data_IF_757988072330
#
_entry.id   IF_757988072330
#
_cell.length_a   1.000
_cell.length_b   1.000
_cell.length_c   1.000
_cell.angle_alpha   90.00
_cell.angle_beta   90.00
_cell.angle_gamma   90.00
#
_symmetry.space_group_name_H-M   'P 1'
#
loop_
_entity.id
_entity.type
_entity.pdbx_description
1 polymer ?
#
# COMPACT_ATOMS: atom_id res chain seq x y z
N UNK A 1 -35.04 30.85 40.43
CA UNK A 1 -35.57 32.06 41.69
C UNK A 1 -35.01 33.51 41.11
N UNK A 2 -36.19 34.67 40.79
CA UNK A 2 -37.21 34.73 40.84
C UNK A 2 -37.66 35.38 39.13
N UNK A 3 -39.05 35.26 38.53
CA UNK A 3 -40.17 36.20 38.83
C UNK A 3 -39.70 37.72 38.45
N UNK A 4 -39.89 38.72 37.53
CA UNK A 4 -41.78 38.39 36.90
C UNK A 4 -41.47 39.58 36.23
N UNK A 5 -42.28 39.89 35.28
CA UNK A 5 -42.88 41.36 34.42
C UNK A 5 -43.24 41.99 35.47
N UNK A 6 -43.52 43.20 35.11
CA UNK A 6 -44.98 44.43 34.60
C UNK A 6 -44.85 45.12 33.93
N UNK A 7 -45.70 44.95 33.26
CA UNK A 7 -46.03 46.06 31.96
C UNK A 7 -46.97 46.66 32.69
N UNK A 8 -46.91 48.20 33.36
CA UNK A 8 -47.82 49.85 33.62
C UNK A 8 -47.97 50.50 32.21
N UNK A 9 -49.18 51.11 31.71
CA UNK A 9 -50.39 51.19 32.54
C UNK A 9 -50.07 52.72 31.61
N UNK A 10 -52.03 52.71 31.44
CA UNK A 10 -52.30 53.51 31.35
C UNK A 10 -52.87 54.16 29.88
N UNK A 11 -53.16 54.88 28.80
CA UNK A 11 -54.78 55.98 29.25
C UNK A 11 -55.85 55.22 28.37
N UNK A 12 -56.56 54.72 29.46
CA UNK A 12 -58.18 55.74 29.37
C UNK A 12 -58.49 56.86 28.85
N UNK A 13 -59.23 56.85 28.18
CA UNK A 13 -60.84 57.62 28.06
C UNK A 13 -61.97 57.12 26.53
N UNK A 14 -62.61 56.72 26.78
CA UNK A 14 -64.29 57.41 27.40
C UNK A 14 -65.02 57.30 26.33
N UNK A 15 -65.73 56.97 25.82
CA UNK A 15 -67.54 57.42 25.56
C UNK A 15 -67.93 58.44 25.10
N UNK A 16 -69.00 58.04 23.94
CA UNK A 16 -70.04 58.68 24.13
C UNK A 16 -70.31 59.65 22.52
N UNK A 17 -71.55 59.61 21.70
CA UNK A 17 -72.34 60.34 21.69
C UNK A 17 -72.02 61.24 20.12
N UNK A 18 -72.62 60.98 19.21
CA UNK A 18 -72.85 61.74 17.96
C UNK A 18 -73.37 61.88 16.45
N UNK A 19 -75.04 61.58 16.67
CA UNK A 19 -75.53 61.95 15.31
C UNK A 19 -75.17 61.58 13.52
N UNK A 20 -76.44 60.81 13.44
CA UNK A 20 -76.49 60.31 11.71
C UNK A 20 -76.81 61.95 11.57
N UNK A 21 -76.53 61.82 9.79
CA UNK A 21 -77.72 61.66 8.86
C UNK A 21 -76.46 61.04 7.60
N UNK A 22 -77.44 60.62 6.26
CA UNK A 22 -78.43 60.01 5.62
C UNK A 22 -77.40 59.61 4.31
N UNK A 23 -77.93 58.02 3.94
CA UNK A 23 -78.09 57.45 2.08
C UNK A 23 -76.98 58.26 0.89
N UNK A 24 -75.95 57.59 0.86
CA UNK A 24 -75.93 57.24 -0.64
C UNK A 24 -75.12 55.84 -0.74
N UNK A 25 -75.43 55.08 -1.62
CA UNK A 25 -74.66 54.47 -2.66
C UNK A 25 -73.24 53.96 -2.73
N UNK A 26 -72.69 52.93 -2.68
CA UNK A 26 -72.27 52.51 -3.97
C UNK A 26 -71.52 50.73 -3.90
N UNK A 27 -71.89 50.16 -4.50
CA UNK A 27 -71.33 48.69 -4.41
C UNK A 27 -69.77 48.29 -4.40
N UNK A 28 -69.02 48.16 -3.02
CA UNK A 28 -67.75 48.08 -3.11
C UNK A 28 -67.63 46.55 -3.57
N UNK A 29 -66.67 45.88 -4.51
CA UNK A 29 -66.02 45.11 -4.73
C UNK A 29 -65.50 44.42 -3.81
N UNK A 30 -65.66 43.71 -2.99
CA UNK A 30 -64.91 42.94 -1.92
C UNK A 30 -63.73 42.15 -2.62
N UNK A 31 -62.62 42.81 -2.39
CA UNK A 31 -61.47 42.21 -2.94
C UNK A 31 -60.99 41.45 -1.89
N UNK A 32 -61.31 40.07 -1.57
CA UNK A 32 -60.37 39.30 -1.13
C UNK A 32 -58.42 39.24 -1.22
N UNK A 33 -58.25 39.34 -0.83
CA UNK A 33 -56.70 39.32 -1.07
C UNK A 33 -56.43 38.07 -0.26
N UNK A 34 -56.31 36.85 -1.06
CA UNK A 34 -55.79 35.64 -1.02
C UNK A 34 -54.13 35.50 -0.48
N UNK A 35 -53.76 36.08 0.00
CA UNK A 35 -52.29 35.63 0.31
C UNK A 35 -52.17 34.00 0.29
N UNK A 36 -51.91 33.46 -1.02
CA UNK A 36 -50.98 32.12 -1.04
C UNK A 36 -50.04 32.26 -2.07
N UNK A 37 -48.51 31.87 -1.34
CA UNK A 37 -47.51 32.04 -2.30
C UNK A 37 -47.57 30.98 -3.67
N UNK A 38 -47.64 31.32 -4.65
CA UNK A 38 -48.21 30.91 -6.11
C UNK A 38 -46.36 30.56 -6.38
N UNK A 39 -46.49 29.11 -6.91
CA UNK A 39 -45.44 28.70 -7.86
C UNK A 39 -45.35 29.29 -8.98
N UNK A 40 -44.17 30.20 -9.61
CA UNK A 40 -44.50 30.10 -11.02
C UNK A 40 -44.90 29.44 -12.13
N UNK A 41 -45.90 29.40 -12.77
CA UNK A 41 -45.90 28.44 -13.94
C UNK A 41 -44.25 28.52 -14.85
N UNK A 42 -43.64 29.33 -15.00
CA UNK A 42 -42.73 29.81 -16.04
C UNK A 42 -41.05 30.06 -15.60
N UNK A 43 -40.52 29.61 -15.98
CA UNK A 43 -39.11 29.76 -15.34
C UNK A 43 -38.54 31.06 -16.07
N UNK A 44 -38.04 32.06 -14.86
CA UNK A 44 -37.29 33.23 -15.00
C UNK A 44 -35.96 32.56 -15.21
N UNK A 45 -35.25 32.64 -16.33
CA UNK A 45 -33.55 32.51 -16.53
C UNK A 45 -33.02 33.73 -16.19
N UNK A 46 -32.24 33.83 -15.54
CA UNK A 46 -31.39 35.56 -15.91
C UNK A 46 -31.00 35.75 -17.45
N UNK A 47 -30.71 36.61 -18.15
CA UNK A 47 -30.17 36.79 -19.01
C UNK A 47 -28.28 36.60 -18.95
N UNK A 48 -27.94 36.80 -18.11
CA UNK A 48 -26.12 36.79 -17.57
C UNK A 48 -25.73 35.95 -16.43
N UNK A 49 -25.56 34.83 -16.49
CA UNK A 49 -24.89 34.13 -15.07
C UNK A 49 -23.47 34.94 -14.62
N UNK A 50 -23.65 34.70 -13.19
CA UNK A 50 -22.40 35.22 -12.77
C UNK A 50 -21.76 33.82 -11.98
N UNK A 51 -20.40 34.00 -12.31
CA UNK A 51 -19.99 32.76 -11.12
C UNK A 51 -18.93 33.41 -10.17
N UNK A 52 -19.54 33.54 -8.52
CA UNK A 52 -18.45 34.29 -7.80
C UNK A 52 -17.50 32.50 -7.48
N UNK A 53 -16.24 32.59 -7.55
CA UNK A 53 -15.40 31.33 -7.32
C UNK A 53 -14.55 32.59 -6.13
N UNK A 54 -14.62 31.54 -5.22
CA UNK A 54 -13.79 31.69 -3.95
C UNK A 54 -12.55 30.69 -4.22
N UNK A 55 -11.49 31.17 -4.87
CA UNK A 55 -10.22 30.82 -5.12
C UNK A 55 -9.56 29.77 -3.60
N UNK A 56 -9.36 30.86 -2.76
CA UNK A 56 -9.00 30.31 -1.46
C UNK A 56 -9.65 28.63 -1.25
N UNK A 57 -11.33 28.81 -0.97
CA UNK A 57 -11.81 27.75 -0.64
C UNK A 57 -11.63 26.63 -1.84
N UNK A 58 -11.64 27.29 -2.99
CA UNK A 58 -11.26 26.30 -4.25
C UNK A 58 -9.66 25.33 -3.69
N UNK A 59 -8.84 26.18 -3.68
CA UNK A 59 -7.51 25.84 -3.98
C UNK A 59 -7.08 25.12 -2.53
N UNK A 60 -7.78 25.27 -1.47
CA UNK A 60 -7.83 24.75 0.08
C UNK A 60 -8.84 23.54 -0.12
N UNK A 61 -9.62 23.26 -1.15
CA UNK A 61 -10.42 21.80 -0.91
C UNK A 61 -9.56 20.82 -2.02
N UNK A 62 -8.60 21.51 -3.25
CA UNK A 62 -7.94 20.73 -4.40
C UNK A 62 -7.01 20.10 -3.67
N UNK A 63 -6.12 20.93 -2.97
CA UNK A 63 -5.22 20.42 -2.17
C UNK A 63 -5.17 19.30 -1.08
N UNK A 64 -6.78 19.45 -0.14
CA UNK A 64 -7.25 18.39 0.96
C UNK A 64 -7.62 17.08 -0.05
N UNK A 65 -8.19 17.59 -1.13
CA UNK A 65 -8.21 15.91 -1.94
C UNK A 65 -7.04 15.24 -2.46
N UNK A 66 -6.36 16.10 -3.12
CA UNK A 66 -4.89 15.26 -3.11
C UNK A 66 -3.97 14.92 -2.35
N UNK A 67 -4.44 15.20 -1.03
CA UNK A 67 -3.86 14.36 0.03
C UNK A 67 -4.79 12.96 0.23
N UNK A 68 -6.14 13.24 -0.04
CA UNK A 68 -6.98 12.01 0.67
C UNK A 68 -7.00 11.08 -0.38
N UNK A 69 -6.86 11.34 -1.80
CA UNK A 69 -7.19 10.59 -2.65
C UNK A 69 -5.96 9.36 -2.57
N UNK A 70 -6.70 7.91 -2.72
CA UNK A 70 -5.94 6.88 -2.53
C UNK A 70 -4.97 6.97 -3.55
N UNK A 71 -3.50 6.61 -3.71
CA UNK A 71 -2.59 6.48 -4.26
C UNK A 71 -3.05 4.67 -5.21
N UNK A 72 -3.41 4.94 -6.23
CA UNK A 72 -3.32 4.28 -7.36
C UNK A 72 -2.48 3.25 -7.59
N UNK A 73 -1.73 2.36 -7.30
CA UNK A 73 -0.62 1.68 -7.76
C UNK A 73 -0.77 0.83 -9.32
N UNK A 74 0.16 0.97 -9.87
CA UNK A 74 0.54 0.06 -11.42
C UNK A 74 0.44 -1.55 -10.83
N UNK A 75 -0.12 -2.42 -10.46
CA UNK A 75 -0.15 -4.23 -10.13
C UNK A 75 0.48 -4.92 -11.28
N UNK A 76 1.51 -5.29 -11.22
CA UNK A 76 2.82 -6.11 -12.28
C UNK A 76 2.41 -7.15 -11.98
N UNK A 77 1.29 -8.06 -12.42
CA UNK A 77 0.96 -9.99 -12.38
C UNK A 77 1.89 -10.46 -12.79
N UNK A 78 3.40 -10.00 -13.82
CA UNK A 78 4.25 -10.94 -14.03
C UNK A 78 5.25 -10.65 -13.28
N UNK A 79 5.20 -10.28 -11.80
CA UNK A 79 6.03 -10.21 -11.35
C UNK A 79 6.77 -11.17 -10.70
N UNK A 80 5.56 -11.94 -9.88
CA UNK A 80 5.89 -12.93 -9.60
C UNK A 80 6.57 -14.27 -10.43
N UNK A 81 5.96 -14.86 -11.10
CA UNK A 81 6.43 -15.42 -12.12
C UNK A 81 8.00 -14.96 -12.23
N UNK A 82 8.51 -13.59 -12.89
CA UNK A 82 9.61 -13.70 -13.19
C UNK A 82 10.66 -13.69 -11.86
N UNK A 83 9.99 -13.95 -10.61
CA UNK A 83 11.05 -13.97 -9.03
C UNK A 83 11.15 -15.30 -9.27
N UNK A 84 10.20 -15.99 -9.59
CA UNK A 84 10.01 -17.66 -9.55
C UNK A 84 11.05 -18.03 -10.40
N UNK A 85 10.92 -17.97 -11.49
CA UNK A 85 11.98 -18.03 -12.33
C UNK A 85 13.13 -17.95 -12.19
N UNK A 86 13.83 -16.50 -12.17
CA UNK A 86 15.23 -16.27 -11.54
C UNK A 86 15.64 -17.26 -10.27
N UNK A 87 14.76 -17.66 -9.26
CA UNK A 87 14.94 -18.39 -8.37
C UNK A 87 15.43 -19.32 -8.47
N UNK A 88 14.46 -20.44 -9.36
CA UNK A 88 14.39 -21.53 -10.49
C UNK A 88 16.15 -21.53 -11.06
N UNK A 89 16.33 -20.96 -11.69
CA UNK A 89 17.99 -20.44 -12.04
C UNK A 89 18.67 -20.37 -11.75
N UNK A 90 18.57 -19.64 -10.43
CA UNK A 90 19.99 -19.48 -9.28
C UNK A 90 20.02 -20.67 -8.81
N UNK A 91 19.05 -21.52 -7.98
CA UNK A 91 19.40 -22.45 -7.85
C UNK A 91 19.94 -23.80 -8.20
N UNK A 92 19.62 -23.77 -9.68
CA UNK A 92 20.25 -24.60 -10.62
C UNK A 92 22.10 -24.41 -10.85
N UNK A 93 22.04 -23.26 -11.10
CA UNK A 93 23.46 -22.69 -11.54
C UNK A 93 24.53 -22.63 -10.32
N UNK A 94 23.82 -22.48 -8.89
CA UNK A 94 24.62 -22.81 -7.93
C UNK A 94 24.98 -24.54 -7.24
N UNK A 95 23.43 -25.16 -7.92
CA UNK A 95 23.87 -26.75 -7.72
C UNK A 95 24.67 -27.03 -8.94
N UNK A 96 24.93 -26.51 -10.13
CA UNK A 96 25.90 -27.09 -10.90
C UNK A 96 27.47 -26.48 -10.85
N UNK A 97 27.42 -25.41 -9.97
CA UNK A 97 28.44 -25.04 -9.60
C UNK A 97 29.16 -25.85 -8.59
N UNK A 98 28.11 -26.34 -7.22
CA UNK A 98 28.81 -26.86 -5.92
C UNK A 98 28.30 -28.78 -5.87
N UNK A 99 27.14 -28.54 -6.78
CA UNK A 99 27.06 -30.14 -6.93
C UNK A 99 27.60 -31.25 -7.64
N UNK A 100 29.20 -30.80 -8.18
CA UNK A 100 29.67 -31.71 -9.27
C UNK A 100 30.64 -32.28 -7.70
N UNK A 101 30.80 -31.55 -6.46
CA UNK A 101 31.61 -31.73 -5.68
C UNK A 101 31.21 -33.18 -4.61
N UNK A 102 29.59 -33.04 -4.54
CA UNK A 102 29.11 -33.45 -3.11
C UNK A 102 28.94 -35.56 -4.47
N UNK A 103 28.50 -35.87 -5.16
CA UNK A 103 28.53 -36.74 -6.54
C UNK A 103 29.92 -37.68 -6.10
N UNK A 104 31.08 -36.83 -5.93
CA UNK A 104 32.61 -37.93 -5.57
C UNK A 104 32.40 -38.22 -4.17
N UNK A 105 31.81 -37.73 -3.55
CA UNK A 105 31.70 -38.44 -1.96
C UNK A 105 30.51 -39.72 -1.82
N UNK A 106 29.58 -38.93 -2.54
CA UNK A 106 28.75 -40.63 -2.38
C UNK A 106 28.67 -42.05 -3.62
N UNK A 107 29.91 -41.88 -4.04
CA UNK A 107 30.06 -43.10 -5.23
C UNK A 107 30.76 -44.20 -4.62
N UNK A 108 31.50 -43.59 -3.58
CA UNK A 108 32.26 -44.89 -3.03
C UNK A 108 31.45 -45.93 -1.97
N UNK A 109 30.64 -46.91 -2.68
CA UNK A 109 30.46 -47.90 -1.99
C UNK A 109 30.05 -48.73 -3.08
N UNK A 110 30.73 -50.14 -2.79
CA UNK A 110 30.88 -51.27 -3.41
C UNK A 110 31.45 -51.42 -4.53
N UNK A 111 33.16 -52.39 -5.01
CA UNK A 111 33.43 -53.45 -4.71
C UNK A 111 34.70 -53.12 -5.43
N UNK A 112 35.87 -53.61 -4.40
CA UNK A 112 36.95 -54.41 -5.05
C UNK A 112 38.33 -54.05 -4.36
N UNK A 113 38.72 -54.51 -3.68
CA UNK A 113 39.88 -55.61 -2.76
C UNK A 113 41.24 -55.62 -3.85
N UNK A 114 42.36 -54.83 -2.90
CA UNK A 114 43.43 -55.17 -2.74
C UNK A 114 45.06 -54.08 -2.17
N UNK A 115 44.87 -53.92 -0.92
CA UNK A 115 46.33 -54.26 -0.29
C UNK A 115 47.14 -53.18 -0.63
N UNK A 116 47.24 -52.04 0.87
CA UNK A 116 48.31 -52.09 1.90
C UNK A 116 49.77 -51.69 1.54
N UNK A 117 49.56 -50.30 2.35
CA UNK A 117 51.02 -50.28 3.24
C UNK A 117 51.00 -49.24 4.13
N UNK A 118 51.33 -49.53 5.29
CA UNK A 118 51.40 -49.11 7.05
C UNK A 118 52.18 -48.02 6.51
N UNK A 119 52.28 -46.84 7.07
CA UNK A 119 52.69 -46.46 8.65
C UNK A 119 52.40 -45.28 9.19
N UNK A 120 52.26 -45.26 9.98
CA UNK A 120 51.72 -44.00 11.47
C UNK A 120 52.88 -43.11 11.41
N UNK A 121 52.27 -41.72 11.70
CA UNK A 121 53.60 -40.88 12.13
C UNK A 121 53.80 -39.30 12.57
N UNK A 122 52.87 -38.60 13.11
CA UNK A 122 53.23 -37.16 13.55
C UNK A 122 53.75 -36.21 12.79
N UNK A 123 53.66 -34.93 12.49
CA UNK A 123 54.16 -33.44 12.74
C UNK A 123 55.01 -32.48 11.89
N UNK A 124 54.13 -31.29 11.67
CA UNK A 124 54.42 -30.51 11.36
C UNK A 124 54.66 -29.75 9.64
N UNK A 125 53.91 -29.13 9.23
CA UNK A 125 54.41 -27.87 7.99
C UNK A 125 52.73 -26.85 7.97
N UNK A 126 52.90 -25.95 9.12
CA UNK A 126 51.87 -25.08 8.79
C UNK A 126 52.05 -23.90 8.23
N UNK A 127 51.92 -24.43 6.57
CA UNK A 127 52.31 -23.08 5.32
C UNK A 127 51.94 -23.12 4.83
N UNK A 128 51.15 -24.24 4.52
CA UNK A 128 50.81 -24.57 2.54
C UNK A 128 49.25 -24.39 2.83
N UNK A 129 48.54 -24.39 3.71
CA UNK A 129 47.10 -24.63 3.94
C UNK A 129 46.21 -22.78 3.69
N UNK A 130 47.28 -21.94 3.83
CA UNK A 130 46.41 -20.77 3.58
C UNK A 130 46.43 -20.49 2.29
N UNK A 131 47.37 -20.89 1.43
CA UNK A 131 46.91 -20.40 -0.30
C UNK A 131 45.84 -21.10 -1.27
N UNK A 132 45.99 -22.60 -0.26
CA UNK A 132 44.20 -23.00 -1.20
C UNK A 132 43.03 -22.71 -0.53
N UNK A 133 42.64 -22.21 0.66
CA UNK A 133 41.75 -21.40 1.60
C UNK A 133 40.78 -19.93 0.69
N UNK A 134 42.60 -19.27 0.68
CA UNK A 134 42.26 -18.32 -0.27
C UNK A 134 41.11 -18.68 -1.22
N UNK A 135 41.76 -19.35 -2.06
CA UNK A 135 41.45 -19.99 -3.24
C UNK A 135 40.21 -20.12 -3.31
N UNK A 136 39.12 -20.89 -2.50
CA UNK A 136 37.85 -21.55 -2.18
C UNK A 136 37.59 -20.35 -1.52
N UNK A 137 37.29 -19.71 -1.06
CA UNK A 137 36.91 -18.39 -0.12
C UNK A 137 36.65 -17.56 -1.66
N UNK A 138 37.25 -16.84 -2.22
CA UNK A 138 37.22 -16.47 -3.45
C UNK A 138 36.39 -16.53 -4.48
N UNK A 139 36.16 -18.13 -4.47
CA UNK A 139 35.61 -18.51 -5.70
C UNK A 139 33.57 -18.81 -5.04
N UNK A 140 33.69 -19.12 -3.27
CA UNK A 140 32.70 -19.04 -2.71
C UNK A 140 31.99 -17.54 -2.62
N UNK A 141 32.81 -16.48 -2.09
CA UNK A 141 32.19 -15.37 -2.59
C UNK A 141 31.76 -14.45 -4.08
N UNK A 142 32.81 -14.81 -4.66
CA UNK A 142 32.13 -14.85 -5.99
C UNK A 142 31.02 -15.36 -6.53
N UNK A 143 30.65 -16.56 -6.18
CA UNK A 143 29.13 -17.68 -6.28
C UNK A 143 27.98 -17.03 -5.71
N UNK A 144 28.33 -16.43 -4.73
CA UNK A 144 27.11 -15.36 -3.86
C UNK A 144 27.09 -14.13 -4.31
N UNK A 145 28.12 -13.36 -4.98
CA UNK A 145 27.83 -12.25 -5.45
C UNK A 145 27.05 -12.49 -6.83
N UNK A 146 27.09 -13.42 -7.44
CA UNK A 146 26.19 -14.02 -9.03
C UNK A 146 24.62 -14.22 -8.37
N UNK A 147 24.74 -14.73 -7.16
CA UNK A 147 23.44 -15.84 -6.86
C UNK A 147 22.48 -14.08 -6.22
N UNK A 148 23.24 -13.08 -5.39
CA UNK A 148 22.68 -12.12 -5.18
C UNK A 148 22.37 -11.24 -6.24
N UNK A 149 23.14 -10.99 -7.31
CA UNK A 149 22.76 -10.06 -8.66
C UNK A 149 21.89 -10.78 -8.77
N UNK A 150 21.21 -12.22 -8.94
CA UNK A 150 20.65 -13.02 -10.01
C UNK A 150 19.09 -12.85 -9.22
N UNK A 151 19.32 -13.27 -7.72
CA UNK A 151 17.80 -13.24 -7.36
C UNK A 151 17.18 -11.53 -6.89
N UNK A 152 18.41 -10.48 -6.82
CA UNK A 152 17.88 -9.26 -6.88
C UNK A 152 17.86 -8.73 -5.00
N UNK A 153 18.14 -9.73 -4.34
CA UNK A 153 18.31 -10.12 -2.41
C UNK A 153 19.99 -9.91 -2.34
N UNK A 154 20.57 -9.07 -1.27
CA UNK A 154 21.63 -9.62 -0.19
C UNK A 154 21.14 -10.72 0.38
N UNK A 155 22.26 -11.34 0.68
CA UNK A 155 22.09 -12.98 1.54
C UNK A 155 23.23 -12.92 2.35
N UNK A 156 22.81 -13.18 3.44
CA UNK A 156 24.66 -13.32 4.46
C UNK A 156 25.50 -13.87 3.94
N UNK A 157 26.38 -13.92 4.78
CA UNK A 157 27.56 -14.72 4.53
C UNK A 157 27.14 -16.29 5.19
N UNK A 158 26.58 -16.29 6.25
CA UNK A 158 26.01 -17.86 7.45
C UNK A 158 24.73 -18.14 6.20
N UNK A 159 23.71 -17.66 5.57
CA UNK A 159 22.76 -18.13 4.73
C UNK A 159 23.30 -18.61 3.78
N UNK A 160 23.88 -18.29 2.82
CA UNK A 160 24.84 -18.90 1.90
C UNK A 160 25.59 -19.59 2.38
N UNK A 161 26.30 -20.06 3.22
CA UNK A 161 27.33 -21.17 3.85
C UNK A 161 26.42 -22.43 4.15
N UNK A 162 24.83 -22.11 4.70
CA UNK A 162 23.84 -22.59 4.67
C UNK A 162 23.10 -23.37 3.58
N UNK A 163 22.91 -22.64 2.70
CA UNK A 163 22.51 -23.22 1.32
C UNK A 163 23.68 -23.95 0.54
N UNK A 164 24.90 -23.68 0.42
CA UNK A 164 26.02 -24.60 -0.01
C UNK A 164 25.90 -25.44 0.76
N UNK A 165 25.70 -25.70 2.13
CA UNK A 165 25.82 -27.21 2.89
C UNK A 165 24.94 -28.18 2.55
N UNK A 166 23.20 -27.41 2.38
CA UNK A 166 22.57 -28.47 1.95
C UNK A 166 22.30 -28.50 0.30
N UNK A 167 23.23 -28.18 -0.41
CA UNK A 167 23.70 -28.53 -1.94
C UNK A 167 22.56 -27.85 -2.71
N UNK A 168 21.76 -26.45 -1.99
CA UNK A 168 20.96 -25.61 -2.89
C UNK A 168 19.98 -26.72 -3.40
N UNK A 169 19.14 -27.43 -2.28
CA UNK A 169 18.08 -28.99 -2.33
C UNK A 169 17.03 -27.72 -3.00
N UNK A 170 16.47 -28.76 -4.58
CA UNK A 170 15.03 -28.47 -4.30
C UNK A 170 13.62 -28.09 -3.73
N UNK A 171 13.49 -28.96 -2.58
CA UNK A 171 12.74 -28.99 -1.35
C UNK A 171 12.74 -27.42 -0.94
N UNK A 172 14.09 -26.71 -0.98
CA UNK A 172 14.23 -25.13 -0.32
C UNK A 172 14.06 -24.56 -1.36
N UNK A 173 14.11 -24.38 -2.70
CA UNK A 173 13.61 -23.57 -3.21
C UNK A 173 12.13 -23.81 -3.54
N UNK A 174 11.18 -24.87 -3.47
CA UNK A 174 10.00 -25.03 -3.61
C UNK A 174 9.32 -24.51 -2.51
N UNK A 175 10.00 -24.32 -1.03
CA UNK A 175 9.62 -23.94 0.03
C UNK A 175 9.51 -22.37 -0.39
N UNK A 176 10.66 -21.78 -0.72
CA UNK A 176 10.81 -20.41 -1.36
C UNK A 176 9.78 -19.93 -1.78
N UNK A 177 9.74 -20.61 -2.93
CA UNK A 177 8.29 -19.94 -3.78
C UNK A 177 7.02 -20.15 -3.66
N UNK A 178 6.95 -21.29 -2.73
CA UNK A 178 5.72 -21.28 -2.08
C UNK A 178 5.15 -19.85 -1.31
N UNK A 179 6.26 -20.09 -0.51
CA UNK A 179 6.23 -18.70 0.80
C UNK A 179 6.43 -17.15 -0.03
N UNK A 180 6.41 -17.14 -1.67
CA UNK A 180 6.61 -15.62 -2.79
C UNK A 180 4.65 -15.98 -3.04
N UNK A 181 4.14 -17.05 -2.91
CA UNK A 181 2.81 -16.87 -3.80
C UNK A 181 1.38 -16.86 -2.84
N UNK A 182 2.11 -17.05 -1.35
CA UNK A 182 1.29 -16.81 -0.02
C UNK A 182 0.83 -15.57 0.21
#
# INVERSE_FOLDING_TARGET
MEKGVPYDSHLLCNTLSGKAPPAARKAGLRVRVSSQPGVADRDIKAPRDFSIVDENATNSERRQTAQTVLTVYDRDNKLLSRLNHRISLSFDEMRNIFGDEEESLRGSSVSGDSEKKVLQEEKVSTTETAREKISEHERVQQARERFEKKIGISVSEEDFTLLKKEGFSKKIEELIIRILAE
#
